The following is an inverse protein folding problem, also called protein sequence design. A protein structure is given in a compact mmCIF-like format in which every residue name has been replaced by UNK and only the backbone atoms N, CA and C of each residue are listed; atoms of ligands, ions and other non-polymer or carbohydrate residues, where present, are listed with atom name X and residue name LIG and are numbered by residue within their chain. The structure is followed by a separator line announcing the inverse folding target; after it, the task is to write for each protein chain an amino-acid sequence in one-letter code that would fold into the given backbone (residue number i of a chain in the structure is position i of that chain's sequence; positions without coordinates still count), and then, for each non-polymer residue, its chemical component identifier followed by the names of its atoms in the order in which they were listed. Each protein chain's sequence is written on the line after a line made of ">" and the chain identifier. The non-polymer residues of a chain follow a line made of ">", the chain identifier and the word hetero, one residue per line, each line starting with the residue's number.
data_IF_356739145838
#
_entry.id   IF_356739145838
#
_cell.length_a   1.000
_cell.length_b   1.000
_cell.length_c   1.000
_cell.angle_alpha   90.00
_cell.angle_beta   90.00
_cell.angle_gamma   90.00
#
_symmetry.space_group_name_H-M   'P 1'
#
loop_
_entity.id
_entity.type
_entity.pdbx_description
1 polymer ?
#
# COMPACT_ATOMS: atom_id res chain seq x y z
N UNK A 1 21.86 -43.09 30.87
CA UNK A 1 20.23 -43.26 30.91
C UNK A 1 19.64 -44.00 29.63
N UNK A 2 18.86 -44.63 29.57
CA UNK A 2 18.24 -44.94 28.33
C UNK A 2 17.30 -43.99 28.01
N UNK A 3 16.87 -43.64 26.64
CA UNK A 3 15.44 -42.60 26.76
C UNK A 3 14.20 -42.97 26.99
N UNK A 4 14.02 -44.49 27.14
CA UNK A 4 13.18 -45.34 27.58
C UNK A 4 13.10 -44.66 29.14
N UNK A 5 13.80 -44.58 29.81
CA UNK A 5 13.66 -44.36 31.29
C UNK A 5 13.62 -42.71 31.50
N UNK A 6 14.32 -42.34 31.03
CA UNK A 6 13.84 -40.33 31.04
C UNK A 6 12.62 -40.03 31.19
N UNK A 7 12.16 -40.42 29.74
CA UNK A 7 10.40 -40.49 29.46
C UNK A 7 9.86 -40.95 30.79
N UNK A 8 9.54 -42.11 31.37
CA UNK A 8 9.14 -42.77 32.68
C UNK A 8 9.97 -41.45 33.98
N UNK A 9 10.50 -40.95 34.01
CA UNK A 9 10.96 -40.09 34.96
C UNK A 9 10.44 -38.98 34.55
N UNK A 10 10.34 -38.22 33.62
CA UNK A 10 9.81 -37.06 32.96
C UNK A 10 7.71 -37.26 33.72
N UNK A 11 7.42 -38.03 32.87
CA UNK A 11 6.12 -38.62 33.17
C UNK A 11 5.45 -38.37 34.67
N UNK A 12 6.29 -39.51 35.38
CA UNK A 12 6.23 -39.96 37.15
C UNK A 12 6.61 -38.32 37.73
N UNK A 13 7.32 -37.35 37.24
CA UNK A 13 7.41 -35.83 37.77
C UNK A 13 6.43 -34.91 37.32
N UNK A 14 6.14 -34.82 35.98
CA UNK A 14 5.06 -34.32 35.76
C UNK A 14 3.51 -34.48 36.97
N UNK A 15 3.34 -35.96 36.53
CA UNK A 15 2.40 -36.50 37.66
C UNK A 15 2.19 -35.76 39.16
N UNK A 16 3.04 -35.93 39.60
CA UNK A 16 4.13 -35.90 40.82
C UNK A 16 3.72 -34.04 40.98
N UNK A 17 4.09 -32.88 40.77
CA UNK A 17 4.24 -31.35 40.44
C UNK A 17 2.91 -31.03 39.69
N UNK A 18 2.08 -32.00 39.12
CA UNK A 18 0.81 -31.57 38.51
C UNK A 18 0.23 -30.27 38.72
N UNK A 19 -0.15 -30.07 40.19
CA UNK A 19 -0.62 -29.39 41.24
C UNK A 19 0.23 -27.43 40.88
N UNK A 20 1.67 -27.83 40.68
CA UNK A 20 2.54 -26.76 40.72
C UNK A 20 2.14 -26.20 38.83
N UNK A 21 2.25 -26.93 38.01
CA UNK A 21 1.88 -26.78 36.69
C UNK A 21 0.24 -25.96 36.72
N UNK A 22 -0.62 -26.65 37.53
CA UNK A 22 -1.72 -26.03 37.36
C UNK A 22 -2.43 -24.38 37.98
N UNK A 23 -1.22 -24.23 38.99
CA UNK A 23 -1.08 -23.15 40.19
C UNK A 23 -0.43 -22.20 38.56
N UNK A 24 0.95 -22.51 37.86
CA UNK A 24 0.97 -21.76 36.80
C UNK A 24 0.16 -21.12 35.72
N UNK A 25 -0.32 -22.48 35.38
CA UNK A 25 -1.41 -22.26 34.14
C UNK A 25 -2.39 -21.17 34.53
N UNK A 26 -3.25 -21.06 36.00
CA UNK A 26 -3.95 -20.79 36.42
C UNK A 26 -3.52 -19.20 36.66
N UNK A 27 -2.18 -19.11 37.03
CA UNK A 27 -1.33 -17.81 37.16
C UNK A 27 -1.45 -16.95 36.08
N UNK A 28 -1.26 -17.69 34.46
CA UNK A 28 -1.18 -16.85 33.81
C UNK A 28 -2.50 -16.54 33.71
N UNK A 29 -3.48 -17.39 33.20
CA UNK A 29 -4.75 -17.23 32.50
C UNK A 29 -5.18 -16.30 33.57
N UNK A 30 -4.91 -15.76 34.90
CA UNK A 30 -5.64 -14.33 35.13
C UNK A 30 -4.84 -13.38 34.53
N UNK A 31 -3.63 -13.44 35.06
CA UNK A 31 -2.87 -12.42 33.99
C UNK A 31 -3.21 -11.95 32.64
N UNK A 32 -3.40 -12.93 31.70
CA UNK A 32 -4.04 -12.98 30.21
C UNK A 32 -5.23 -12.07 30.79
N UNK A 33 -6.51 -12.41 31.25
CA UNK A 33 -7.47 -12.08 32.11
C UNK A 33 -7.52 -10.34 32.36
N UNK A 34 -6.58 -9.98 33.12
CA UNK A 34 -6.50 -8.87 33.28
C UNK A 34 -6.19 -7.55 32.59
N UNK A 35 -5.26 -8.71 31.39
CA UNK A 35 -4.63 -7.79 30.23
C UNK A 35 -5.57 -7.70 29.05
N UNK A 36 -6.33 -8.48 29.02
CA UNK A 36 -7.82 -8.36 28.29
C UNK A 36 -8.65 -7.19 28.46
N UNK A 37 -9.12 -7.30 30.11
CA UNK A 37 -9.68 -6.20 30.61
C UNK A 37 -9.41 -4.97 30.76
N UNK A 38 -8.18 -4.80 30.43
CA UNK A 38 -7.24 -3.55 30.37
C UNK A 38 -7.19 -2.83 29.00
N UNK A 39 -8.10 -3.92 27.84
CA UNK A 39 -7.49 -3.25 26.03
C UNK A 39 -9.22 -2.25 25.84
N UNK A 40 -8.37 -1.41 25.03
CA UNK A 40 -9.53 -0.41 24.81
C UNK A 40 -10.08 -0.76 23.96
N UNK A 41 -11.46 -0.47 24.12
CA UNK A 41 -12.56 -0.35 23.28
C UNK A 41 -12.33 0.27 22.15
N UNK A 42 -12.20 -0.38 20.41
CA UNK A 42 -12.22 0.13 19.31
C UNK A 42 -13.05 0.44 18.40
N UNK A 43 -13.66 1.30 17.69
CA UNK A 43 -14.87 1.43 16.74
C UNK A 43 -14.48 1.25 15.43
N UNK A 44 -14.70 0.16 14.70
CA UNK A 44 -14.48 0.46 13.11
C UNK A 44 -15.25 0.91 12.55
N UNK A 45 -15.32 1.98 11.41
CA UNK A 45 -16.12 2.19 10.41
C UNK A 45 -15.70 1.50 9.23
N UNK A 46 -16.79 1.30 8.60
CA UNK A 46 -16.83 0.16 7.12
C UNK A 46 -17.44 1.49 5.88
N UNK A 47 -16.77 1.69 5.27
CA UNK A 47 -17.57 2.60 3.98
C UNK A 47 -17.42 2.03 2.23
N UNK A 48 -18.03 2.13 1.47
CA UNK A 48 -18.12 1.77 0.71
C UNK A 48 -18.24 2.84 -0.77
N UNK A 49 -17.20 2.53 -1.54
CA UNK A 49 -16.70 3.50 -2.56
C UNK A 49 -16.98 3.08 -4.06
N UNK A 50 -17.90 3.28 -5.01
CA UNK A 50 -17.67 2.71 -5.67
C UNK A 50 -17.35 3.55 -7.18
N UNK A 51 -15.80 3.39 -7.83
CA UNK A 51 -15.79 3.90 -9.40
C UNK A 51 -16.42 3.38 -10.09
N UNK A 52 -17.40 4.80 -10.72
CA UNK A 52 -18.38 4.58 -12.10
C UNK A 52 -17.10 4.51 -13.25
N UNK A 53 -16.28 4.14 -13.34
CA UNK A 53 -15.27 3.89 -13.95
C UNK A 53 -16.14 3.52 -15.21
N UNK A 54 -16.40 3.77 -16.79
CA UNK A 54 -17.09 3.66 -17.85
C UNK A 54 -16.74 2.98 -18.67
N UNK A 55 -15.53 1.51 -18.12
CA UNK A 55 -14.46 1.23 -19.26
C UNK A 55 -15.07 -0.06 -19.35
N UNK A 56 -15.49 -1.19 -19.61
CA UNK A 56 -15.57 -1.91 -20.39
C UNK A 56 -15.43 -1.18 -21.80
N UNK A 57 -14.01 -1.27 -21.88
CA UNK A 57 -13.49 -1.69 -23.34
C UNK A 57 -12.93 -2.43 -22.93
N UNK A 58 -13.20 -3.45 -24.04
CA UNK A 58 -13.36 -4.36 -24.65
C UNK A 58 -12.09 -3.53 -25.27
N UNK A 59 -10.59 -3.54 -25.62
CA UNK A 59 -10.12 -2.61 -26.07
C UNK A 59 -9.37 -3.91 -27.57
N UNK A 60 -9.47 -3.48 -28.63
CA UNK A 60 -9.11 -4.58 -29.61
C UNK A 60 -7.61 -4.37 -30.00
N UNK A 61 -6.64 -3.56 -29.01
CA UNK A 61 -5.42 -3.50 -29.33
C UNK A 61 -4.63 -5.23 -28.86
N UNK A 62 -5.96 -5.77 -27.91
CA UNK A 62 -5.56 -7.78 -27.87
C UNK A 62 -5.19 -8.33 -29.16
N UNK A 63 -6.17 -7.70 -30.18
CA UNK A 63 -6.65 -8.82 -31.28
C UNK A 63 -5.28 -8.41 -32.34
N UNK A 64 -5.16 -7.28 -32.69
CA UNK A 64 -4.32 -7.02 -33.48
C UNK A 64 -2.60 -6.87 -33.05
N UNK A 65 -1.89 -7.12 -32.20
CA UNK A 65 -1.48 -7.93 -31.64
C UNK A 65 -1.05 -9.03 -31.35
N UNK A 66 -2.19 -10.00 -31.36
CA UNK A 66 -2.18 -11.37 -31.53
C UNK A 66 -2.35 -11.80 -32.96
N UNK A 67 -2.76 -10.90 -33.48
CA UNK A 67 -2.65 -10.83 -35.46
C UNK A 67 -1.30 -10.74 -35.98
N UNK A 68 -0.36 -10.08 -35.19
CA UNK A 68 1.11 -9.70 -36.00
C UNK A 68 1.92 -10.54 -35.16
N UNK A 69 1.50 -11.58 -34.33
CA UNK A 69 2.55 -12.43 -33.86
C UNK A 69 3.84 -11.88 -32.45
N UNK A 70 3.06 -10.34 -32.18
CA UNK A 70 4.27 -10.03 -31.42
C UNK A 70 4.06 -10.83 -29.61
N UNK A 71 4.04 -12.03 -29.91
CA UNK A 71 3.65 -12.37 -28.13
C UNK A 71 4.73 -12.28 -27.29
N UNK A 72 5.77 -12.04 -27.60
CA UNK A 72 6.81 -12.00 -26.34
C UNK A 72 7.96 -10.55 -26.43
N UNK A 73 7.26 -8.91 -26.70
CA UNK A 73 7.86 -8.17 -26.57
C UNK A 73 6.59 -8.21 -24.74
N UNK A 74 8.14 -8.07 -23.74
CA UNK A 74 7.61 -7.80 -22.26
C UNK A 74 6.59 -6.74 -22.36
N UNK A 75 5.57 -7.05 -21.32
CA UNK A 75 4.27 -6.27 -21.57
C UNK A 75 4.39 -5.10 -20.85
N UNK A 76 4.72 -4.20 -21.77
CA UNK A 76 5.13 -2.66 -21.54
C UNK A 76 4.39 -1.89 -20.59
N UNK A 77 4.76 -2.02 -19.48
CA UNK A 77 4.57 -0.68 -18.00
C UNK A 77 2.87 0.10 -18.39
N UNK A 78 2.75 0.54 -19.99
CA UNK A 78 1.95 1.72 -20.00
C UNK A 78 1.03 1.41 -20.75
N UNK A 79 0.54 0.06 -21.05
CA UNK A 79 -1.27 0.12 -21.34
C UNK A 79 -1.98 -1.02 -20.81
N UNK A 80 -1.91 -1.75 -19.66
CA UNK A 80 -2.38 -2.10 -18.46
C UNK A 80 -2.54 -1.90 -17.06
N UNK A 81 -1.52 -0.76 -17.28
CA UNK A 81 -1.53 -0.31 -16.01
C UNK A 81 -2.80 0.19 -14.97
N UNK A 82 -4.07 -0.45 -15.24
CA UNK A 82 -5.07 -0.25 -13.68
C UNK A 82 -4.49 0.27 -12.70
N UNK A 83 -5.14 1.59 -12.43
CA UNK A 83 -4.41 2.17 -11.00
C UNK A 83 -5.28 1.63 -9.58
N UNK A 84 -4.08 0.41 -9.08
CA UNK A 84 -5.10 0.06 -7.90
C UNK A 84 -5.13 0.74 -6.85
N UNK A 85 -6.89 1.42 -6.66
CA UNK A 85 -7.19 1.94 -5.88
C UNK A 85 -7.10 1.57 -4.31
N UNK A 86 -6.38 0.02 -4.18
CA UNK A 86 -6.80 -0.51 -2.75
C UNK A 86 -4.88 0.05 -2.40
N UNK A 87 -4.07 0.06 -3.36
CA UNK A 87 -2.52 0.11 -3.24
C UNK A 87 -2.58 1.96 -2.67
N UNK A 88 -3.60 2.94 -3.80
CA UNK A 88 -3.27 4.52 -3.12
C UNK A 88 -3.95 4.78 -2.02
N UNK A 89 -5.17 3.93 -2.00
CA UNK A 89 -5.67 4.11 -0.56
C UNK A 89 -4.57 3.80 0.81
N UNK A 90 -4.05 2.55 0.65
CA UNK A 90 -3.32 1.84 1.17
C UNK A 90 -1.62 3.07 1.26
N UNK A 91 -1.69 3.85 0.22
CA UNK A 91 -0.59 4.31 0.18
C UNK A 91 0.02 5.42 0.83
N UNK A 92 1.35 5.70 1.30
CA UNK A 92 1.99 6.69 2.44
C UNK A 92 1.26 7.87 1.78
N UNK A 93 1.43 8.17 0.48
CA UNK A 93 1.10 9.79 0.09
C UNK A 93 -0.48 10.15 0.46
N UNK A 94 -1.41 8.66 0.61
CA UNK A 94 -2.63 9.18 1.13
C UNK A 94 -2.84 9.43 2.55
N UNK A 95 -2.21 8.67 3.26
CA UNK A 95 -2.20 8.72 5.06
C UNK A 95 -1.57 10.20 5.23
N UNK A 96 -0.23 10.51 4.50
CA UNK A 96 0.05 11.84 4.92
C UNK A 96 -0.57 12.90 4.97
N UNK A 97 -1.67 12.70 3.40
CA UNK A 97 -2.46 14.00 3.14
C UNK A 97 -3.90 13.87 4.01
N UNK A 98 -3.99 12.52 4.65
CA UNK A 98 -5.32 12.81 5.71
C UNK A 98 -4.76 13.27 6.74
N UNK A 99 -3.13 13.01 7.11
CA UNK A 99 -3.01 13.47 8.66
C UNK A 99 -2.56 14.94 8.69
N UNK A 100 -2.86 15.72 7.46
CA UNK A 100 -2.48 17.18 7.51
C UNK A 100 -3.52 17.60 7.36
N UNK A 101 -4.93 17.30 7.25
CA UNK A 101 -6.15 17.76 6.86
C UNK A 101 -6.23 18.01 8.45
N UNK A 102 -7.40 19.61 8.44
CA UNK A 102 -8.36 19.75 9.67
C UNK A 102 -9.41 19.57 9.62
N UNK A 103 -9.47 19.49 10.61
CA UNK A 103 -10.95 18.81 10.99
C UNK A 103 -12.15 20.27 11.43
N UNK A 104 -12.59 20.97 11.13
CA UNK A 104 -13.51 21.99 12.03
C UNK A 104 -14.52 21.09 12.84
N UNK A 105 -15.16 20.56 12.73
CA UNK A 105 -15.78 19.85 13.61
C UNK A 105 -15.02 19.55 15.29
N UNK A 106 -13.58 19.79 15.24
CA UNK A 106 -12.79 19.51 16.63
C UNK A 106 -11.90 20.48 16.59
N UNK A 107 -12.41 21.50 17.20
CA UNK A 107 -11.61 22.81 17.22
C UNK A 107 -10.50 23.15 15.98
N UNK A 108 -10.77 22.93 15.11
CA UNK A 108 -9.25 23.11 13.90
C UNK A 108 -8.27 22.44 13.98
N UNK A 109 -8.25 21.70 14.98
CA UNK A 109 -7.09 20.67 14.41
C UNK A 109 -6.51 20.27 13.80
N UNK A 110 -5.48 19.83 13.81
CA UNK A 110 -5.35 18.67 12.68
C UNK A 110 -5.23 17.70 12.83
N UNK A 111 -5.51 16.65 12.05
CA UNK A 111 -5.88 14.77 12.29
C UNK A 111 -4.60 14.48 12.80
N UNK A 112 -3.73 14.83 12.59
CA UNK A 112 -1.88 14.37 13.10
C UNK A 112 -1.98 14.68 14.74
N UNK A 113 -2.49 15.52 14.89
CA UNK A 113 -2.42 16.48 16.48
C UNK A 113 -3.53 15.68 17.25
N UNK A 114 -4.97 15.67 16.80
CA UNK A 114 -5.63 14.62 17.14
C UNK A 114 -6.00 13.09 17.38
N UNK A 115 -4.65 12.30 16.42
CA UNK A 115 -4.43 11.06 16.56
C UNK A 115 -3.32 11.08 17.45
N UNK A 116 -2.67 11.89 17.76
CA UNK A 116 -1.05 11.85 18.51
C UNK A 116 -1.91 11.68 20.03
N UNK A 117 -2.73 12.94 20.04
CA UNK A 117 -3.65 13.09 21.51
C UNK A 117 -4.76 11.90 22.23
N UNK A 118 -5.07 11.66 21.04
CA UNK A 118 -5.99 10.39 21.34
C UNK A 118 -4.98 9.06 21.56
N UNK A 119 -3.72 8.70 20.86
CA UNK A 119 -2.86 7.78 21.19
C UNK A 119 -2.37 7.87 22.32
N UNK A 120 -1.89 9.06 23.00
CA UNK A 120 -1.37 9.24 24.45
C UNK A 120 -2.16 9.40 25.35
N UNK A 121 -3.47 9.43 25.15
CA UNK A 121 -4.57 9.03 26.59
C UNK A 121 -4.46 7.21 26.74
N UNK A 122 -4.17 7.22 25.90
CA UNK A 122 -4.07 5.29 26.21
C UNK A 122 -2.30 4.70 26.15
N UNK A 123 -1.36 5.57 27.24
CA UNK A 123 -0.19 5.12 27.40
C UNK A 123 -0.33 4.55 28.78
N UNK A 124 0.31 3.50 28.86
CA UNK A 124 0.49 2.70 30.10
C UNK A 124 1.43 1.14 30.02
N UNK A 125 1.56 0.43 31.14
CA UNK A 125 2.01 -1.07 30.48
C UNK A 125 0.98 -1.99 29.34
N UNK A 126 2.02 -2.20 28.63
CA UNK A 126 1.66 -3.09 27.34
C UNK A 126 0.81 -2.05 26.53
N UNK A 127 0.31 -1.37 26.96
CA UNK A 127 -0.43 0.03 25.88
C UNK A 127 0.92 0.41 24.97
N UNK A 128 -0.28 2.04 24.42
CA UNK A 128 0.61 2.73 22.91
C UNK A 128 1.92 3.44 23.88
N UNK A 129 3.18 3.49 23.47
CA UNK A 129 4.02 4.58 23.65
C UNK A 129 3.86 5.74 23.50
N UNK A 130 4.19 6.50 24.47
CA UNK A 130 4.08 7.90 25.04
C UNK A 130 4.73 8.90 23.85
N UNK A 131 3.85 9.21 22.78
CA UNK A 131 4.53 10.15 21.64
C UNK A 131 5.25 11.35 22.60
N UNK A 132 6.06 12.18 22.48
CA UNK A 132 6.55 13.04 23.27
C UNK A 132 6.42 14.01 22.04
N UNK A 133 5.67 15.39 22.98
CA UNK A 133 5.46 16.69 22.49
C UNK A 133 6.24 17.72 23.22
N UNK A 134 6.81 18.56 21.93
CA UNK A 134 6.34 19.30 20.57
C UNK A 134 7.29 18.46 19.33
N UNK A 135 6.94 18.04 18.40
CA UNK A 135 7.22 17.60 17.37
C UNK A 135 7.61 18.68 16.64
N UNK A 136 8.46 18.55 15.58
CA UNK A 136 7.65 19.58 14.29
C UNK A 136 7.12 18.98 13.29
N UNK A 137 6.41 20.32 12.86
CA UNK A 137 4.90 19.84 11.74
C UNK A 137 5.26 18.77 10.97
N UNK A 138 6.60 18.33 10.57
CA UNK A 138 6.66 17.06 9.33
C UNK A 138 6.42 15.92 10.31
N UNK A 139 7.47 16.04 11.11
CA UNK A 139 7.47 15.40 12.04
C UNK A 139 6.57 14.10 12.28
N UNK A 140 5.39 15.71 13.03
CA UNK A 140 3.98 15.10 13.51
C UNK A 140 2.69 14.19 12.50
N UNK A 141 3.55 14.69 11.33
CA UNK A 141 2.59 14.09 10.05
C UNK A 141 2.82 12.77 9.91
N UNK A 142 4.56 12.59 9.90
CA UNK A 142 5.19 11.05 9.48
C UNK A 142 4.46 10.11 10.78
N UNK A 143 4.49 10.44 12.11
CA UNK A 143 3.99 9.70 13.70
C UNK A 143 2.37 9.47 13.09
N UNK A 144 1.72 10.22 12.68
CA UNK A 144 0.49 10.10 12.37
C UNK A 144 0.29 9.06 11.11
N UNK A 145 1.15 9.13 10.13
CA UNK A 145 1.08 8.79 8.49
C UNK A 145 1.10 6.67 9.23
N UNK A 146 2.46 7.13 10.40
CA UNK A 146 2.65 5.45 11.10
C UNK A 146 1.35 5.07 11.70
N UNK A 147 0.83 5.86 12.51
CA UNK A 147 -0.37 5.09 13.33
C UNK A 147 -1.50 5.09 12.29
N UNK A 148 -2.11 5.96 11.15
CA UNK A 148 -2.89 5.65 10.10
C UNK A 148 -2.45 4.06 9.85
N UNK A 149 -1.36 4.02 9.46
CA UNK A 149 -1.10 2.47 8.82
C UNK A 149 -1.77 1.15 9.34
N UNK A 150 -1.75 1.68 10.75
CA UNK A 150 -2.17 0.56 11.65
C UNK A 150 -3.29 0.13 11.79
N UNK A 151 -4.53 1.58 11.79
CA UNK A 151 -5.38 1.70 12.11
C UNK A 151 -6.60 1.65 10.68
N UNK A 152 -5.80 1.87 9.69
CA UNK A 152 -6.18 2.03 8.35
C UNK A 152 -6.11 0.79 7.70
N UNK A 153 -7.44 0.27 6.96
CA UNK A 153 -7.43 -0.74 5.39
C UNK A 153 -8.27 -0.25 4.79
N UNK A 154 -7.80 -0.94 3.20
CA UNK A 154 -8.89 -0.48 1.92
C UNK A 154 -8.61 -2.32 1.37
N UNK A 155 -9.91 -2.80 1.12
CA UNK A 155 -10.09 -4.26 0.47
C UNK A 155 -10.82 -3.95 -0.44
N UNK A 156 -10.73 -4.85 -1.53
CA UNK A 156 -11.99 -5.00 -2.56
C UNK A 156 -13.02 -5.78 -2.10
N UNK A 157 -13.87 -6.47 -2.52
CA UNK A 157 -14.56 -7.18 -2.27
C UNK A 157 -14.98 -7.77 -3.28
N UNK A 158 -15.83 -9.17 -3.51
CA UNK A 158 -15.69 -10.16 -5.00
C UNK A 158 -16.54 -9.10 -5.76
N UNK A 159 -17.44 -8.42 -5.67
CA UNK A 159 -17.86 -7.32 -6.38
C UNK A 159 -17.36 -6.55 -6.81
N UNK A 160 -16.27 -6.07 -6.89
CA UNK A 160 -15.21 -4.52 -6.97
C UNK A 160 -15.69 -3.85 -6.24
N UNK A 161 -16.39 -3.87 -5.26
CA UNK A 161 -16.56 -2.52 -4.66
C UNK A 161 -15.44 -2.18 -3.91
N UNK A 162 -15.11 -1.01 -3.62
CA UNK A 162 -13.65 -0.99 -2.37
C UNK A 162 -14.13 -0.31 -1.26
N UNK A 163 -13.58 -1.16 -0.21
CA UNK A 163 -14.70 -1.27 0.85
C UNK A 163 -12.83 -0.84 1.92
N UNK A 164 -13.18 0.45 2.88
CA UNK A 164 -12.79 1.02 3.52
C UNK A 164 -12.55 0.71 5.17
N UNK A 165 -11.66 0.44 6.09
CA UNK A 165 -11.54 0.36 7.46
C UNK A 165 -10.93 1.10 8.19
N UNK A 166 -11.99 2.10 8.85
CA UNK A 166 -10.65 2.80 9.89
C UNK A 166 -11.19 2.07 11.23
N UNK A 167 -9.98 2.53 12.20
CA UNK A 167 -10.68 2.28 13.64
C UNK A 167 -9.71 2.48 14.65
N UNK A 168 -10.40 3.19 15.48
CA UNK A 168 -9.63 4.07 16.55
C UNK A 168 -10.62 4.12 17.81
N UNK A 169 -10.57 4.04 18.61
CA UNK A 169 -11.04 4.55 20.24
C UNK A 169 -12.31 5.80 20.45
N UNK A 170 -12.05 6.39 19.37
CA UNK A 170 -12.95 7.51 19.70
C UNK A 170 -13.93 7.38 18.63
N UNK A 171 -15.19 7.09 18.32
CA UNK A 171 -15.91 7.63 17.38
C UNK A 171 -15.90 8.65 16.85
N UNK A 172 -16.07 9.92 17.02
CA UNK A 172 -15.93 10.99 16.56
C UNK A 172 -14.71 11.12 15.19
N UNK A 173 -13.83 10.86 15.88
CA UNK A 173 -12.72 10.72 14.88
C UNK A 173 -12.51 9.40 14.05
N UNK A 174 -13.34 8.54 14.47
CA UNK A 174 -13.35 7.44 13.12
C UNK A 174 -14.48 7.97 12.07
N UNK A 175 -15.44 9.05 12.36
CA UNK A 175 -15.89 9.22 11.47
C UNK A 175 -15.82 10.52 10.91
N UNK A 176 -14.72 11.62 10.82
CA UNK A 176 -14.62 12.13 10.13
C UNK A 176 -13.46 11.78 9.57
N UNK A 177 -12.15 11.31 10.63
CA UNK A 177 -11.23 10.92 9.47
C UNK A 177 -11.51 9.74 8.52
N UNK A 178 -12.50 8.75 8.40
CA UNK A 178 -13.02 8.20 7.41
C UNK A 178 -13.35 9.23 6.30
N UNK A 179 -14.08 10.11 6.58
CA UNK A 179 -14.49 11.15 5.86
C UNK A 179 -13.55 11.69 4.59
N UNK A 180 -12.49 12.05 5.58
CA UNK A 180 -11.51 12.64 5.06
C UNK A 180 -10.55 11.91 3.91
N UNK A 181 -10.67 10.41 4.52
CA UNK A 181 -10.05 9.17 2.92
C UNK A 181 -10.77 8.98 2.27
N UNK A 182 -11.86 9.03 2.07
CA UNK A 182 -13.03 8.81 1.26
C UNK A 182 -12.68 10.23 0.37
N UNK A 183 -12.49 11.73 0.87
CA UNK A 183 -12.62 12.53 -0.14
C UNK A 183 -10.93 12.80 -0.65
N UNK A 184 -9.92 12.51 0.20
CA UNK A 184 -8.37 12.30 -0.38
C UNK A 184 -8.66 11.26 -1.13
N UNK A 185 -9.00 10.15 -1.10
CA UNK A 185 -8.72 8.90 -2.10
C UNK A 185 -9.60 9.66 -3.23
N UNK A 186 -10.21 10.18 -2.84
CA UNK A 186 -11.70 10.31 -4.73
C UNK A 186 -10.85 11.00 -5.30
N UNK A 187 -10.13 11.79 -4.52
CA UNK A 187 -9.42 13.43 -5.18
C UNK A 187 -7.95 12.92 -6.22
N UNK A 188 -7.47 11.91 -5.41
CA UNK A 188 -6.03 11.40 -5.82
C UNK A 188 -6.34 10.15 -7.04
N UNK A 189 -7.30 9.76 -6.54
CA UNK A 189 -7.93 8.67 -7.94
C UNK A 189 -8.35 9.44 -9.33
N UNK A 190 -9.09 10.38 -9.11
CA UNK A 190 -9.31 10.86 -10.27
C UNK A 190 -8.05 11.75 -10.80
N UNK A 191 -7.05 12.51 -10.05
CA UNK A 191 -5.83 13.15 -10.37
C UNK A 191 -5.36 11.97 -11.02
N UNK A 192 -5.17 11.09 -10.64
CA UNK A 192 -4.25 10.32 -11.27
C UNK A 192 -4.90 9.02 -12.56
N UNK A 193 -5.99 9.26 -12.52
CA UNK A 193 -6.63 9.05 -13.85
C UNK A 193 -6.77 9.67 -15.48
N UNK A 194 -6.91 10.90 -14.88
CA UNK A 194 -6.90 11.60 -15.88
C UNK A 194 -5.61 12.56 -15.99
N UNK A 195 -4.97 12.02 -15.75
CA UNK A 195 -3.65 13.39 -15.59
C UNK A 195 -3.27 12.81 -17.21
N UNK A 196 -2.89 11.60 -17.45
CA UNK A 196 -2.66 11.64 -19.09
C UNK A 196 -2.97 12.16 -20.00
N UNK A 197 -4.49 12.16 -20.09
CA UNK A 197 -5.59 12.88 -20.73
C UNK A 197 -5.49 14.38 -20.76
N UNK A 198 -5.15 14.96 -19.34
CA UNK A 198 -5.15 16.26 -19.25
C UNK A 198 -3.89 17.34 -19.78
N UNK A 199 -2.58 16.20 -20.37
CA UNK A 199 -1.37 16.50 -20.57
C UNK A 199 -1.58 16.66 -22.26
N UNK A 200 -2.47 15.74 -22.90
CA UNK A 200 -2.56 15.38 -23.94
C UNK A 200 -2.98 16.61 -24.24
N UNK A 201 -4.35 17.20 -23.96
CA UNK A 201 -5.20 17.98 -23.92
C UNK A 201 -4.77 19.24 -24.06
N UNK A 202 -3.79 19.65 -22.67
CA UNK A 202 -2.79 20.88 -22.58
C UNK A 202 -2.04 21.30 -24.04
N UNK A 203 -1.51 20.13 -24.62
CA UNK A 203 -0.84 20.09 -25.62
C UNK A 203 -1.09 20.19 -26.61
N UNK A 204 -2.43 19.97 -26.91
CA UNK A 204 -3.43 20.01 -28.01
C UNK A 204 -3.82 21.19 -28.02
N UNK A 205 -4.37 22.07 -27.38
CA UNK A 205 -4.62 23.48 -26.94
C UNK A 205 -3.30 24.78 -27.03
N UNK A 206 -2.16 24.25 -26.91
CA UNK A 206 -1.37 24.75 -27.00
C UNK A 206 -0.21 24.80 -28.49
N UNK A 207 -0.99 23.87 -29.52
CA UNK A 207 -0.71 23.06 -30.32
C UNK A 207 -1.67 24.25 -31.48
N UNK A 208 -2.93 24.45 -31.62
CA UNK A 208 -4.11 24.86 -31.79
C UNK A 208 -3.54 27.00 -31.49
N UNK A 209 -3.20 27.02 -30.05
CA UNK A 209 -2.97 28.68 -30.18
C UNK A 209 -1.63 28.84 -30.53
N UNK A 210 -0.61 27.91 -31.06
CA UNK A 210 0.72 28.39 -31.79
C UNK A 210 0.46 28.48 -33.14
N UNK A 211 -0.54 27.54 -33.88
CA UNK A 211 -0.57 27.30 -35.17
C UNK A 211 -1.48 28.70 -35.37
N UNK A 212 -2.51 29.32 -34.78
CA UNK A 212 -3.51 30.51 -34.66
C UNK A 212 -2.71 31.92 -34.51
N UNK A 213 -1.36 31.90 -33.50
CA UNK A 213 -0.23 33.20 -33.66
C UNK A 213 0.40 33.15 -35.00
N UNK A 214 0.55 32.01 -35.45
CA UNK A 214 1.37 32.10 -37.04
C UNK A 214 0.46 32.68 -37.70
N UNK A 215 -0.54 31.84 -38.04
CA UNK A 215 -2.03 32.12 -39.04
C UNK A 215 -1.89 33.79 -38.66
N UNK A 216 -1.93 34.85 -37.89
CA UNK A 216 -2.29 36.12 -37.58
C UNK A 216 -0.92 36.78 -38.12
N UNK A 217 0.32 36.33 -38.00
CA UNK A 217 1.37 36.92 -38.05
C UNK A 217 1.64 36.84 -39.64
N UNK A 218 1.02 35.80 -40.20
CA UNK A 218 0.97 35.81 -42.02
C UNK A 218 -0.22 36.61 -42.35
N UNK A 219 -0.75 36.99 -41.72
CA UNK A 219 -2.22 37.61 -42.36
C UNK A 219 -1.49 39.51 -42.24
N UNK A 220 -0.44 39.66 -40.94
CA UNK A 220 -0.10 40.97 -40.81
C UNK A 220 0.78 41.25 -42.14
N UNK A 221 1.64 39.82 -42.27
CA UNK A 221 2.42 40.00 -44.08
C UNK A 221 1.69 40.27 -44.95
N UNK A 222 0.67 39.45 -45.03
CA UNK A 222 -0.28 39.63 -46.18
C UNK A 222 -0.45 40.95 -46.14
N UNK A 223 -0.85 41.78 -45.29
CA UNK A 223 -1.81 43.70 -44.90
C UNK A 223 -0.19 44.08 -45.72
N UNK A 224 0.77 43.85 -45.28
CA UNK A 224 2.07 44.76 -45.68
C UNK A 224 2.33 44.67 -46.75
N UNK A 225 2.43 43.25 -47.42
CA UNK A 225 2.39 43.30 -48.69
C UNK A 225 1.60 43.82 -49.59
N UNK A 226 0.81 43.53 -49.05
CA UNK A 226 -0.56 44.50 -50.09
C UNK A 226 -0.63 45.74 -50.21
N UNK A 227 -0.54 46.83 -49.02
CA UNK A 227 0.08 47.87 -48.85
C UNK A 227 1.25 48.29 -49.08
N UNK A 228 1.97 47.87 -49.57
CA UNK A 228 3.42 48.09 -50.34
C UNK A 228 3.26 48.34 -51.71
N UNK A 229 2.47 47.12 -52.26
CA UNK A 229 2.37 46.69 -53.43
C UNK A 229 1.05 47.35 -54.08
N UNK A 230 0.34 48.29 -53.67
CA UNK A 230 -0.94 48.47 -54.10
C UNK A 230 -0.53 49.83 -55.29
N UNK A 231 0.11 50.42 -55.59
CA UNK A 231 0.87 51.15 -56.69
C UNK A 231 1.56 50.94 -57.98
N UNK A 232 1.70 49.03 -57.71
CA UNK A 232 2.50 48.30 -58.40
C UNK A 232 1.83 47.52 -59.80
N UNK A 233 2.75 47.30 -60.82
CA UNK A 233 2.23 46.50 -62.10
C UNK A 233 2.41 45.22 -61.74
N UNK A 234 0.84 44.82 -61.23
CA UNK A 234 0.45 43.14 -61.08
C UNK A 234 0.94 42.45 -62.51
N UNK A 235 1.16 42.75 -63.13
CA UNK A 235 1.86 41.57 -64.76
C UNK A 235 3.35 41.48 -63.93
N UNK A 236 3.77 42.15 -63.51
CA UNK A 236 5.68 41.85 -63.11
C UNK A 236 5.39 40.50 -62.05
N UNK A 237 5.54 39.09 -62.61
CA UNK A 237 6.31 37.97 -61.46
C UNK A 237 6.85 38.65 -60.03
N UNK A 238 7.76 39.56 -60.15
CA UNK A 238 8.42 40.24 -59.09
C UNK A 238 7.60 40.60 -57.92
N UNK A 239 6.74 41.44 -58.11
CA UNK A 239 4.94 41.28 -57.00
C UNK A 239 4.29 40.24 -56.80
N UNK A 240 3.68 39.44 -57.84
CA UNK A 240 2.61 38.62 -57.99
C UNK A 240 3.25 37.37 -57.22
N UNK A 241 4.72 36.89 -58.00
CA UNK A 241 4.76 35.54 -56.67
C UNK A 241 5.10 35.61 -55.45
N UNK A 242 5.73 36.41 -54.65
CA UNK A 242 5.31 36.93 -53.35
C UNK A 242 4.22 36.29 -52.79
N UNK A 243 2.89 37.21 -53.15
CA UNK A 243 1.58 36.89 -52.88
C UNK A 243 0.81 35.72 -53.02
N UNK A 244 0.99 35.17 -53.90
CA UNK A 244 0.63 33.74 -54.14
C UNK A 244 2.20 32.73 -52.96
N UNK A 245 2.67 32.63 -52.92
CA UNK A 245 3.63 31.89 -52.04
C UNK A 245 2.91 32.39 -50.79
N UNK A 246 2.93 33.43 -50.17
CA UNK A 246 2.07 33.41 -48.73
C UNK A 246 0.87 33.35 -48.75
N UNK A 247 -0.10 33.77 -49.76
CA UNK A 247 -1.14 32.81 -49.69
C UNK A 247 -1.28 31.40 -49.43
N UNK A 248 -0.20 30.79 -50.22
CA UNK A 248 -0.19 29.15 -50.16
C UNK A 248 0.38 28.29 -48.69
N UNK A 249 0.97 29.43 -47.83
CA UNK A 249 1.62 29.45 -46.85
C UNK A 249 0.62 29.22 -45.62
N UNK A 250 -0.42 30.49 -45.91
CA UNK A 250 -1.46 30.67 -45.46
C UNK A 250 -2.40 29.72 -45.41
N UNK A 251 -2.50 29.55 -46.61
CA UNK A 251 -3.75 28.52 -46.66
C UNK A 251 -3.59 26.66 -45.94
N UNK A 252 -1.95 26.87 -46.14
CA UNK A 252 -1.18 25.32 -45.47
C UNK A 252 -1.45 25.45 -44.07
N UNK A 253 -0.59 26.53 -43.39
CA UNK A 253 -1.21 26.83 -41.72
C UNK A 253 -2.37 26.90 -41.42
N UNK A 254 -3.78 27.27 -42.09
CA UNK A 254 -4.79 27.48 -41.65
C UNK A 254 -5.81 25.53 -41.54
N UNK A 255 -5.30 25.11 -42.65
CA UNK A 255 -5.50 23.83 -42.69
C UNK A 255 -5.09 22.80 -41.68
N UNK A 256 -3.75 23.01 -41.06
CA UNK A 256 -3.28 22.49 -40.07
C UNK A 256 -3.71 22.97 -38.62
N UNK A 257 -4.44 24.51 -38.69
CA UNK A 257 -5.30 24.92 -37.45
C UNK A 257 -6.37 23.92 -36.92
N UNK A 258 -7.62 24.09 -38.51
CA UNK A 258 -8.27 23.16 -38.27
C UNK A 258 -7.85 21.85 -38.39
N UNK A 259 -7.27 21.22 -38.29
CA UNK A 259 -6.86 19.62 -37.87
C UNK A 259 -6.80 19.53 -36.75
N UNK A 260 -5.84 20.57 -36.14
CA UNK A 260 -5.46 21.24 -34.38
C UNK A 260 -6.79 21.14 -33.63
N UNK A 261 -7.51 22.50 -34.30
CA UNK A 261 -8.94 22.45 -33.47
C UNK A 261 -9.51 21.04 -33.32
N UNK A 262 -9.67 20.22 -34.52
CA UNK A 262 -10.24 19.24 -34.59
C UNK A 262 -9.62 18.20 -33.42
N UNK A 263 -8.14 17.73 -33.32
CA UNK A 263 -7.35 16.95 -32.17
C UNK A 263 -7.36 17.68 -30.91
N UNK A 264 -8.11 18.85 -30.62
CA UNK A 264 -8.12 19.12 -28.73
C UNK A 264 -9.84 18.96 -28.99
N UNK A 265 -10.46 19.33 -29.65
CA UNK A 265 -12.07 18.35 -29.52
C UNK A 265 -11.80 17.15 -29.20
N UNK A 266 -11.35 16.21 -29.73
CA UNK A 266 -11.32 14.95 -29.90
C UNK A 266 -10.56 14.48 -28.29
N UNK A 267 -9.47 15.33 -28.48
CA UNK A 267 -8.84 15.18 -26.78
C UNK A 267 -9.48 15.68 -25.56
N UNK A 268 -10.48 16.55 -25.38
CA UNK A 268 -11.43 16.88 -25.06
C UNK A 268 -12.53 15.93 -24.42
N UNK A 269 -13.16 15.17 -25.37
CA UNK A 269 -14.08 14.18 -25.03
C UNK A 269 -12.78 12.95 -24.79
N UNK A 270 -11.88 12.85 -24.87
CA UNK A 270 -11.43 11.65 -24.36
C UNK A 270 -10.86 11.84 -22.48
N UNK A 271 -10.47 13.24 -22.13
CA UNK A 271 -10.21 13.71 -21.33
C UNK A 271 -11.91 13.55 -20.31
N UNK A 272 -12.58 14.09 -21.00
CA UNK A 272 -13.84 13.89 -20.19
C UNK A 272 -14.60 12.14 -19.99
N UNK A 273 -13.64 11.24 -20.70
CA UNK A 273 -14.58 10.15 -20.91
C UNK A 273 -13.28 9.22 -19.70
N UNK A 274 -11.72 9.86 -19.67
CA UNK A 274 -11.12 9.08 -18.51
C UNK A 274 -11.02 9.57 -17.31
N UNK A 275 -12.23 10.64 -16.93
CA UNK A 275 -12.38 11.35 -15.87
C UNK A 275 -13.59 10.70 -14.84
N UNK A 276 -13.01 9.46 -13.91
CA UNK A 276 -13.67 8.90 -13.27
C UNK A 276 -14.95 9.81 -12.51
N UNK A 277 -15.87 9.35 -12.23
CA UNK A 277 -16.47 9.78 -10.82
C UNK A 277 -16.87 8.48 -10.04
N UNK A 278 -16.39 8.99 -8.38
CA UNK A 278 -16.66 8.52 -7.73
C UNK A 278 -17.70 8.72 -6.61
N UNK A 279 -18.87 7.96 -6.24
CA UNK A 279 -18.99 7.97 -5.16
C UNK A 279 -19.31 6.62 -4.37
N UNK A 280 -19.52 7.42 -2.83
CA UNK A 280 -19.54 7.11 -1.52
C UNK A 280 -20.81 6.59 -1.50
N UNK A 281 -21.15 5.05 -2.04
CA UNK A 281 -22.40 3.87 -1.95
C UNK A 281 -22.97 3.86 -0.14
N UNK A 282 -21.72 3.96 1.13
CA UNK A 282 -21.76 3.96 1.89
C UNK A 282 -20.74 4.56 2.81
N UNK A 283 -22.18 5.41 3.37
CA UNK A 283 -21.08 6.66 4.08
C UNK A 283 -20.78 6.49 5.90
N UNK A 284 -19.49 6.50 6.18
CA UNK A 284 -19.08 6.57 7.50
C UNK A 284 -19.96 6.34 8.91
N UNK A 285 -21.24 6.42 8.62
CA UNK A 285 -22.53 6.81 9.86
C UNK A 285 -22.09 5.93 10.84
N UNK A 286 -22.68 6.05 12.02
CA UNK A 286 -22.86 5.51 13.07
C UNK A 286 -24.19 4.25 13.09
N UNK A 287 -24.56 2.75 13.10
CA UNK A 287 -23.97 2.54 14.13
C UNK A 287 -22.15 1.51 13.97
N UNK A 288 -21.07 2.16 14.98
CA UNK A 288 -19.93 1.43 14.67
C UNK A 288 -19.90 -0.10 15.38
N UNK A 289 -19.03 -1.04 14.71
CA UNK A 289 -19.30 -2.05 15.35
C UNK A 289 -17.95 -2.03 16.42
N UNK A 290 -18.07 -2.56 17.59
CA UNK A 290 -17.07 -1.97 19.06
C UNK A 290 -16.24 -3.57 18.51
N UNK A 291 -14.95 -3.55 18.21
CA UNK A 291 -13.92 -4.49 18.17
C UNK A 291 -13.12 -4.37 19.43
N UNK A 292 -13.36 -5.48 20.43
CA UNK A 292 -13.26 -5.45 22.20
C UNK A 292 -12.01 -6.89 21.67
N UNK A 293 -11.05 -7.44 22.69
CA UNK A 293 -10.07 -8.01 22.60
C UNK A 293 -11.20 -9.50 23.69
N UNK A 294 -11.91 -10.53 22.99
CA UNK A 294 -12.21 -11.57 23.34
C UNK A 294 -11.04 -12.12 24.91
N UNK A 295 -12.25 -11.56 26.33
CA UNK A 295 -11.53 -12.50 27.29
C UNK A 295 -11.48 -13.70 27.59
N UNK A 296 -12.24 -14.82 27.17
CA UNK A 296 -12.52 -16.00 26.82
C UNK A 296 -11.29 -16.32 26.14
N UNK A 297 -11.44 -15.83 25.05
CA UNK A 297 -9.84 -16.48 23.92
C UNK A 297 -8.45 -16.02 24.71
N UNK A 298 -8.28 -14.79 25.37
CA UNK A 298 -6.85 -14.11 25.89
C UNK A 298 -6.67 -15.28 27.57
N UNK A 299 -7.95 -15.41 27.82
CA UNK A 299 -8.06 -16.44 29.09
C UNK A 299 -7.14 -18.02 28.40
N UNK A 300 -8.05 -18.72 27.59
CA UNK A 300 -7.91 -19.59 26.85
C UNK A 300 -6.15 -20.01 27.02
N UNK A 301 -5.52 -18.87 25.89
CA UNK A 301 -4.03 -18.86 25.50
C UNK A 301 -3.50 -18.12 26.65
N UNK A 302 -3.63 -17.55 27.66
CA UNK A 302 -2.44 -17.48 29.07
C UNK A 302 -2.74 -19.48 29.72
N UNK A 303 -3.85 -19.75 29.41
CA UNK A 303 -3.93 -21.24 30.22
C UNK A 303 -2.84 -22.24 29.29
N UNK A 304 -2.91 -21.72 28.08
CA UNK A 304 -2.31 -22.99 27.44
C UNK A 304 -0.55 -22.57 27.61
N UNK A 305 -0.88 -21.23 27.27
CA UNK A 305 0.74 -21.15 27.83
C UNK A 305 1.80 -21.15 29.04
N UNK A 306 0.93 -20.98 30.26
CA UNK A 306 1.07 -21.10 31.37
C UNK A 306 1.38 -22.92 31.95
N UNK A 307 0.51 -23.34 31.41
CA UNK A 307 0.56 -24.91 31.34
C UNK A 307 1.87 -25.38 30.37
N UNK A 308 2.32 -25.00 29.41
CA UNK A 308 3.66 -25.44 28.78
C UNK A 308 4.89 -24.80 29.54
N UNK A 309 5.05 -23.33 30.12
CA UNK A 309 6.03 -22.94 30.98
C UNK A 309 5.77 -23.96 32.09
N UNK A 310 4.80 -24.04 32.37
CA UNK A 310 4.99 -24.90 34.58
C UNK A 310 5.59 -26.27 34.05
N UNK A 311 5.18 -27.02 32.10
CA UNK A 311 5.59 -28.61 32.37
C UNK A 311 7.12 -27.82 31.99
N UNK A 312 7.64 -27.20 31.23
CA UNK A 312 9.47 -26.84 31.29
C UNK A 312 9.63 -26.66 32.48
N UNK A 313 9.25 -25.58 33.47
CA UNK A 313 9.86 -25.28 34.36
C UNK A 313 10.19 -26.86 35.47
N UNK A 314 9.18 -27.63 35.58
CA UNK A 314 9.37 -28.75 36.40
C UNK A 314 9.62 -29.77 35.55
N UNK A 315 9.83 -29.75 34.21
CA UNK A 315 11.06 -30.49 33.75
C UNK A 315 12.40 -30.35 33.51
N UNK A 316 12.61 -28.92 33.49
CA UNK A 316 13.85 -28.35 33.34
C UNK A 316 15.09 -28.93 34.45
N UNK A 317 14.71 -29.48 36.19
CA UNK A 317 15.61 -29.85 36.43
C UNK A 317 15.76 -31.55 36.18
N UNK A 318 15.70 -32.38 35.41
CA UNK A 318 15.94 -33.49 34.82
C UNK A 318 16.09 -33.12 33.39
N UNK A 319 15.81 -32.09 32.62
CA UNK A 319 16.75 -32.05 31.06
C UNK A 319 18.38 -31.49 31.38
N UNK A 320 18.84 -30.70 32.61
CA UNK A 320 19.78 -30.31 32.80
C UNK A 320 20.47 -31.29 33.55
N UNK A 321 20.33 -32.13 34.38
CA UNK A 321 20.85 -33.48 34.89
C UNK A 321 21.24 -34.43 33.30
N UNK A 322 20.22 -34.74 32.99
CA UNK A 322 20.43 -35.49 31.50
C UNK A 322 21.22 -34.82 30.41
N UNK A 323 21.51 -32.94 30.10
CA UNK A 323 22.46 -32.23 29.70
C UNK A 323 23.76 -32.88 29.99
N UNK A 324 23.68 -32.50 31.42
CA UNK A 324 25.48 -32.44 32.09
C UNK A 324 25.63 -33.92 32.32
N UNK A 325 24.71 -35.21 32.36
CA UNK A 325 25.18 -36.57 32.32
C UNK A 325 25.73 -36.92 30.69
N UNK A 326 25.24 -36.36 29.47
CA UNK A 326 25.64 -36.40 28.09
C UNK A 326 26.81 -35.51 28.13
N UNK A 327 26.71 -34.33 28.35
CA UNK A 327 28.27 -33.24 28.05
C UNK A 327 29.27 -34.05 28.57
N UNK A 328 28.80 -34.73 30.01
CA UNK A 328 29.84 -35.15 30.52
C UNK A 328 30.52 -36.77 29.82
N UNK A 329 30.09 -37.60 29.13
CA UNK A 329 30.20 -38.86 28.74
C UNK A 329 30.61 -38.33 27.46
N UNK A 330 30.57 -37.15 26.89
CA UNK A 330 31.03 -36.27 25.08
C UNK A 330 32.27 -35.77 25.84
N UNK A 331 32.66 -35.42 26.95
CA UNK A 331 34.12 -35.01 27.48
C UNK A 331 34.51 -35.75 27.62
N UNK A 332 34.38 -37.33 28.37
CA UNK A 332 35.29 -38.20 28.87
C UNK A 332 35.35 -39.40 27.20
N UNK A 333 34.53 -38.94 26.36
CA UNK A 333 35.09 -39.39 25.11
C UNK A 333 35.87 -38.85 24.05
N UNK A 334 35.96 -37.35 24.42
CA UNK A 334 36.77 -36.58 23.83
C UNK A 334 38.05 -36.49 24.54
N UNK A 335 38.34 -37.06 25.65
CA UNK A 335 39.33 -37.02 26.56
C UNK A 335 40.35 -38.64 26.41
N UNK A 336 39.64 -39.38 25.97
CA UNK A 336 40.94 -40.25 25.61
C UNK A 336 41.60 -40.56 24.48
N UNK A 337 42.62 -40.18 24.60
CA UNK A 337 43.49 -40.19 23.76
C UNK A 337 43.79 -41.11 22.77
N UNK A 338 44.28 -40.78 21.60
CA UNK A 338 43.94 -41.21 20.01
C UNK A 338 45.95 -42.04 20.34
N UNK A 339 45.95 -43.09 20.50
CA UNK A 339 46.53 -43.96 20.07
C UNK A 339 46.87 -45.51 19.64
N UNK A 340 47.42 -44.46 18.33
CA UNK A 340 48.15 -44.93 18.14
C UNK A 340 47.97 -46.82 17.58
N UNK A 341 48.23 -47.30 15.94
CA UNK A 341 48.36 -48.61 15.42
C UNK A 341 47.91 -48.67 13.91
N UNK A 342 49.37 -47.89 13.00
CA UNK A 342 48.93 -47.42 11.68
C UNK A 342 49.00 -49.07 10.87
N UNK A 343 49.26 -49.10 9.59
CA UNK A 343 48.93 -49.75 8.48
C UNK A 343 49.79 -51.50 8.74
N UNK A 344 49.75 -52.32 8.10
CA UNK A 344 50.00 -53.36 7.89
C UNK A 344 49.43 -54.40 6.86
N UNK A 345 50.39 -54.90 5.78
CA UNK A 345 50.02 -55.26 4.58
C UNK A 345 49.78 -56.85 5.04
N UNK A 346 48.83 -57.72 4.38
CA UNK A 346 48.85 -59.02 4.03
C UNK A 346 50.28 -59.86 4.04
N UNK A 347 50.13 -61.72 3.77
CA UNK A 347 50.32 -62.17 2.64
C UNK A 347 49.87 -62.93 2.41
N UNK A 348 49.89 -63.33 1.34
CA UNK A 348 48.89 -64.39 0.75
C UNK A 348 49.35 -65.98 0.88
N UNK A 349 48.57 -67.19 0.86
CA UNK A 349 48.73 -68.43 0.05
C UNK A 349 47.21 -68.92 -0.07
N UNK A 350 47.09 -69.74 -0.90
CA UNK A 350 45.97 -70.83 -1.12
C UNK A 350 46.80 -71.86 -1.08
N UNK A 351 46.20 -73.14 -1.54
CA UNK A 351 44.69 -73.62 -1.49
C UNK A 351 44.65 -74.96 -1.26
N UNK A 352 43.21 -75.88 -1.26
CA UNK A 352 42.99 -76.91 -1.68
C UNK A 352 42.81 -77.93 -0.46
N UNK A 353 41.78 -78.23 0.10
CA UNK A 353 40.95 -79.12 -1.03
C UNK A 353 39.47 -79.22 -0.41
#
# INVERSE_FOLDING_TARGET
>A
MNNIELLKQLIRRLKKFSWVIAIIALAFGGLFYFMAKQSVVQWTSKSTVFPLSSSNTSTAGSTISNLLGLTDAPKSFTEDASINIVELANSRRTREAVAMEKIPSMNNKTISELLIEENNKYTGFMQNEKIKTPLDSLTQVNVASNLLKNSFNAKINKNGILELYYTNSNQKLVREVSYVYIDKLSLFYIELKKKKAQIDYEFSIKKADSLLTVLNQLDKRAISLDESTFFTNEGLQRYSIPKVNLAQDKATVQSQYYYAVNNRESAAYRLQKETPIIEALDKPEPPYDPVKKSKIIYTLIGLILGGILGMLAVSWKIINQYLGDELNKAIEKASKPKGTGGPALQPQTEPLK
#
